data_IF_847548935349
#
_entry.id   IF_847548935349
#
_cell.length_a   1.000
_cell.length_b   1.000
_cell.length_c   1.000
_cell.angle_alpha   90.00
_cell.angle_beta   90.00
_cell.angle_gamma   90.00
#
_symmetry.space_group_name_H-M   'P 1'
#
loop_
_entity.id
_entity.type
_entity.pdbx_description
1 polymer ?
#
# COMPACT_ATOMS: atom_id res chain seq x y z
N UNK A 1 24.21 27.06 83.00
CA UNK A 1 22.99 26.53 81.90
C UNK A 1 22.08 26.15 82.25
N UNK A 2 20.70 27.36 81.80
CA UNK A 2 19.62 27.14 80.42
C UNK A 2 19.47 25.65 80.55
N UNK A 3 18.37 25.08 80.88
CA UNK A 3 17.38 25.78 79.99
C UNK A 3 15.90 25.06 80.54
N UNK A 4 15.16 25.83 80.95
CA UNK A 4 13.08 25.49 80.61
C UNK A 4 12.77 24.34 79.45
N UNK A 5 11.47 24.08 79.74
CA UNK A 5 9.97 24.11 80.18
C UNK A 5 9.47 22.86 78.92
N UNK A 6 8.44 22.55 79.91
CA UNK A 6 7.46 22.37 78.62
C UNK A 6 6.76 21.10 78.34
N UNK A 7 6.15 20.28 78.64
CA UNK A 7 5.28 19.41 77.36
C UNK A 7 4.04 19.92 76.93
N UNK A 8 4.16 20.04 75.82
CA UNK A 8 2.47 20.86 74.85
C UNK A 8 2.36 19.44 74.16
N UNK A 9 1.58 18.33 73.84
CA UNK A 9 0.00 18.69 73.45
C UNK A 9 0.29 18.78 71.99
N UNK A 10 0.07 17.36 71.07
CA UNK A 10 -0.51 17.51 69.99
C UNK A 10 -1.91 17.34 69.47
N UNK A 11 -2.28 18.10 68.50
CA UNK A 11 -3.68 18.05 68.70
C UNK A 11 -4.13 16.84 67.46
N UNK A 12 -5.37 16.09 68.28
CA UNK A 12 -6.61 15.84 67.17
C UNK A 12 -7.16 15.97 65.58
N UNK A 13 -6.32 16.07 64.65
CA UNK A 13 -6.66 16.55 63.30
C UNK A 13 -8.17 15.97 62.66
N UNK A 14 -8.94 16.56 62.93
CA UNK A 14 -10.15 16.40 61.92
C UNK A 14 -10.35 16.32 60.59
N UNK A 15 -10.02 15.60 60.06
CA UNK A 15 -10.64 14.85 58.69
C UNK A 15 -11.64 15.72 58.31
N UNK A 16 -11.51 16.65 57.67
CA UNK A 16 -12.96 17.58 57.31
C UNK A 16 -13.19 16.28 55.89
N UNK A 17 -14.52 15.74 55.60
CA UNK A 17 -14.66 14.90 54.40
C UNK A 17 -15.07 16.24 53.59
N UNK A 18 -14.55 16.66 52.66
CA UNK A 18 -14.53 17.24 51.09
C UNK A 18 -15.22 16.09 50.62
N UNK A 19 -16.47 16.46 50.38
CA UNK A 19 -17.36 15.81 48.62
C UNK A 19 -17.14 16.41 47.85
N UNK A 20 -15.87 15.74 47.42
CA UNK A 20 -15.94 15.94 45.97
C UNK A 20 -16.77 15.19 45.35
N UNK A 21 -17.86 16.34 44.40
CA UNK A 21 -18.65 15.64 43.47
C UNK A 21 -18.16 14.96 42.27
N UNK A 22 -17.97 13.63 42.54
CA UNK A 22 -16.77 12.92 41.54
C UNK A 22 -17.99 13.08 39.97
N UNK A 23 -17.35 14.42 38.96
CA UNK A 23 -18.47 13.91 37.81
C UNK A 23 -17.57 13.00 37.21
N UNK A 24 -18.76 11.70 37.02
CA UNK A 24 -18.83 10.40 36.26
C UNK A 24 -18.64 10.62 35.07
N UNK A 25 -17.46 10.48 34.13
CA UNK A 25 -17.28 10.84 32.86
C UNK A 25 -17.55 9.66 32.17
N UNK A 26 -18.34 9.77 31.05
CA UNK A 26 -18.79 8.50 30.03
C UNK A 26 -17.90 7.65 29.60
N UNK A 27 -17.77 6.35 30.14
CA UNK A 27 -16.89 5.37 29.44
C UNK A 27 -16.52 5.64 27.98
N UNK A 28 -17.93 5.42 27.50
CA UNK A 28 -17.76 5.76 25.56
C UNK A 28 -17.07 7.49 25.34
N UNK A 29 -16.38 8.28 26.19
CA UNK A 29 -15.80 9.33 25.84
C UNK A 29 -14.13 9.08 25.97
N UNK A 30 -13.84 8.15 26.56
CA UNK A 30 -12.58 7.16 27.44
C UNK A 30 -11.91 6.52 25.98
N UNK A 31 -12.64 5.21 25.85
CA UNK A 31 -12.47 4.57 24.39
C UNK A 31 -12.35 5.36 23.26
N UNK A 32 -13.42 6.59 22.97
CA UNK A 32 -12.82 8.08 21.28
C UNK A 32 -11.91 8.48 21.53
N UNK A 33 -11.37 8.72 22.96
CA UNK A 33 -10.26 9.83 23.40
C UNK A 33 -8.61 8.82 22.80
N UNK A 34 -8.70 7.16 23.10
CA UNK A 34 -7.91 6.45 22.84
C UNK A 34 -7.96 5.54 21.32
N UNK A 35 -8.79 6.09 20.30
CA UNK A 35 -8.67 5.56 19.72
C UNK A 35 -8.73 6.62 18.22
N UNK A 36 -8.02 7.79 18.69
CA UNK A 36 -7.95 8.84 17.61
C UNK A 36 -6.57 9.43 17.57
N UNK A 37 -5.53 9.17 18.18
CA UNK A 37 -4.29 9.80 17.77
C UNK A 37 -3.44 8.60 17.08
N UNK A 38 -3.57 8.62 15.78
CA UNK A 38 -2.78 7.43 14.61
C UNK A 38 -2.56 7.94 13.39
N UNK A 39 -3.44 9.14 12.80
CA UNK A 39 -2.97 10.12 11.44
C UNK A 39 -2.57 10.72 11.64
N UNK A 40 -0.65 11.36 11.67
CA UNK A 40 -0.03 12.13 11.52
C UNK A 40 0.50 12.18 10.10
N UNK A 41 -0.15 12.73 9.01
CA UNK A 41 0.72 12.63 7.53
C UNK A 41 1.78 13.40 7.84
N UNK A 42 2.92 12.59 8.04
CA UNK A 42 4.46 12.88 7.43
C UNK A 42 4.82 13.03 6.01
N UNK A 43 4.12 13.87 5.76
CA UNK A 43 4.52 14.90 4.11
C UNK A 43 6.00 15.14 4.18
N UNK A 44 7.08 13.90 4.06
CA UNK A 44 8.19 14.19 3.77
C UNK A 44 9.01 14.97 2.75
N UNK A 45 9.28 15.88 2.01
CA UNK A 45 9.60 15.82 0.70
C UNK A 45 11.12 15.83 0.60
N UNK A 46 11.34 14.63 -0.07
CA UNK A 46 12.77 14.22 -1.07
C UNK A 46 12.53 15.13 -2.17
N UNK A 47 13.84 16.48 -1.99
CA UNK A 47 14.02 16.64 -3.27
C UNK A 47 15.15 16.42 -3.77
N UNK A 48 15.32 15.29 -4.72
CA UNK A 48 15.95 14.96 -5.39
C UNK A 48 16.64 16.14 -6.60
N UNK A 49 18.06 16.54 -6.43
CA UNK A 49 18.09 17.35 -7.21
C UNK A 49 19.21 16.27 -8.25
N UNK A 50 18.45 16.78 -9.34
CA UNK A 50 19.64 16.45 -10.80
C UNK A 50 20.72 17.17 -10.50
N UNK A 51 21.73 16.51 -10.94
CA UNK A 51 23.08 16.90 -10.76
C UNK A 51 23.54 15.97 -12.08
N UNK A 52 23.04 17.14 -13.27
CA UNK A 52 23.64 16.83 -14.38
C UNK A 52 25.13 17.15 -14.45
N UNK A 53 26.14 15.84 -14.99
CA UNK A 53 27.46 15.73 -15.07
C UNK A 53 27.62 15.99 -16.74
N UNK A 54 27.97 17.27 -17.30
CA UNK A 54 28.01 17.38 -18.45
C UNK A 54 30.02 17.81 -18.55
N UNK A 55 30.13 16.36 -19.10
CA UNK A 55 31.74 16.39 -19.08
C UNK A 55 32.13 16.60 -20.58
N UNK A 56 32.26 17.90 -20.72
CA UNK A 56 33.04 18.46 -22.30
C UNK A 56 34.26 18.25 -22.45
N UNK A 57 35.24 17.07 -22.59
CA UNK A 57 36.36 17.33 -23.12
C UNK A 57 37.19 15.98 -24.26
N UNK A 58 37.42 16.51 -25.15
CA UNK A 58 38.07 17.19 -25.55
C UNK A 58 38.61 17.27 -27.19
N UNK A 59 39.25 18.52 -27.37
CA UNK A 59 39.43 18.55 -28.58
C UNK A 59 40.76 17.66 -29.33
N UNK A 60 40.80 16.67 -30.68
CA UNK A 60 41.62 16.46 -31.07
C UNK A 60 42.28 16.74 -32.47
N UNK A 61 42.42 17.45 -33.26
CA UNK A 61 42.75 17.82 -34.60
C UNK A 61 44.40 17.53 -34.68
N UNK A 62 44.19 16.30 -35.08
CA UNK A 62 45.64 15.41 -36.35
C UNK A 62 45.02 15.47 -37.52
N UNK A 63 45.76 15.68 -38.54
CA UNK A 63 45.65 15.92 -39.87
C UNK A 63 46.75 14.63 -40.18
N UNK A 64 46.17 13.97 -41.32
CA UNK A 64 47.69 12.77 -41.98
C UNK A 64 46.58 12.88 -43.29
N UNK A 65 46.84 13.65 -44.59
CA UNK A 65 47.38 13.28 -45.69
C UNK A 65 48.22 11.43 -45.65
N UNK A 66 47.64 10.78 -46.29
CA UNK A 66 48.04 9.60 -47.06
C UNK A 66 48.08 9.82 -49.10
N UNK A 67 48.54 10.06 -49.88
CA UNK A 67 47.82 9.22 -51.39
C UNK A 67 48.12 8.11 -51.39
N UNK A 68 47.37 7.53 -52.20
CA UNK A 68 48.12 6.09 -52.97
C UNK A 68 46.97 5.23 -53.81
N UNK A 69 46.77 5.72 -54.66
CA UNK A 69 46.98 4.51 -55.90
C UNK A 69 45.52 3.81 -56.41
N UNK A 70 44.69 4.55 -57.45
CA UNK A 70 44.48 3.32 -58.69
C UNK A 70 44.12 2.27 -58.86
N UNK A 71 42.59 2.20 -58.81
CA UNK A 71 41.84 1.46 -60.15
C UNK A 71 42.25 -0.35 -60.04
N UNK A 72 40.71 -0.52 -60.35
CA UNK A 72 39.82 -0.52 -61.18
C UNK A 72 38.35 -1.15 -61.10
N UNK A 73 37.33 -0.48 -61.73
CA UNK A 73 36.18 -0.99 -62.01
C UNK A 73 36.05 -2.25 -62.02
N UNK A 74 35.24 -2.60 -60.77
CA UNK A 74 34.41 -4.01 -60.86
C UNK A 74 32.91 -3.63 -60.49
N UNK A 75 32.28 -4.12 -61.82
CA UNK A 75 30.88 -3.66 -62.02
C UNK A 75 30.32 -5.05 -61.02
N UNK A 76 29.84 -4.33 -60.14
CA UNK A 76 28.87 -5.50 -59.02
C UNK A 76 27.74 -4.57 -58.46
N UNK A 77 26.81 -4.75 -59.28
CA UNK A 77 25.67 -4.26 -59.45
C UNK A 77 25.03 -5.27 -58.52
N UNK A 78 25.31 -5.58 -57.40
CA UNK A 78 24.97 -6.58 -56.46
C UNK A 78 23.87 -5.85 -55.50
N UNK A 79 22.84 -5.52 -55.64
CA UNK A 79 21.69 -5.05 -55.08
C UNK A 79 21.78 -6.20 -53.70
N UNK A 80 22.78 -5.99 -52.63
CA UNK A 80 22.82 -6.31 -51.46
C UNK A 80 22.60 -5.45 -50.54
N UNK A 81 21.18 -4.65 -50.56
CA UNK A 81 20.88 -4.48 -49.46
C UNK A 81 20.86 -5.11 -48.25
N UNK A 82 21.47 -5.03 -47.14
CA UNK A 82 21.45 -5.44 -46.22
C UNK A 82 19.83 -5.82 -45.68
N UNK A 83 19.94 -7.35 -45.71
CA UNK A 83 18.93 -7.82 -45.12
C UNK A 83 18.39 -7.76 -44.22
N UNK A 84 17.10 -6.60 -43.68
CA UNK A 84 17.22 -5.91 -42.53
C UNK A 84 17.18 -7.18 -41.42
N UNK A 85 18.04 -7.10 -40.65
CA UNK A 85 18.66 -8.02 -39.59
C UNK A 85 17.76 -7.81 -38.72
N UNK A 86 16.64 -8.62 -38.06
CA UNK A 86 15.85 -8.68 -37.24
C UNK A 86 14.51 -7.94 -36.93
N UNK A 87 13.44 -8.74 -36.12
CA UNK A 87 12.11 -7.64 -35.97
C UNK A 87 12.37 -6.69 -34.67
N UNK A 88 13.38 -6.91 -34.25
CA UNK A 88 13.90 -6.11 -32.81
C UNK A 88 14.18 -4.73 -33.17
N UNK A 89 14.76 -4.33 -34.60
CA UNK A 89 15.27 -3.06 -35.08
C UNK A 89 14.57 -2.36 -35.89
N UNK A 90 13.16 -2.88 -36.20
CA UNK A 90 12.25 -2.20 -36.99
C UNK A 90 10.72 -1.93 -36.26
N UNK A 91 10.69 -2.49 -34.73
CA UNK A 91 9.30 -2.40 -34.21
C UNK A 91 9.94 -1.75 -32.84
N UNK A 92 9.07 -0.85 -32.63
CA UNK A 92 8.97 -0.36 -31.11
C UNK A 92 8.16 0.19 -30.28
N UNK A 93 8.21 -0.65 -29.28
CA UNK A 93 6.64 -0.31 -28.28
C UNK A 93 7.07 0.96 -27.38
N UNK A 94 6.25 1.68 -27.17
CA UNK A 94 6.46 3.22 -26.92
C UNK A 94 4.61 3.19 -26.04
N UNK A 95 5.34 3.51 -24.30
CA UNK A 95 4.16 4.24 -23.56
C UNK A 95 3.77 5.24 -23.76
N UNK A 96 2.51 5.54 -23.85
CA UNK A 96 1.97 6.62 -24.13
C UNK A 96 1.52 7.95 -22.87
N UNK A 97 0.28 6.85 -22.44
CA UNK A 97 -0.30 7.48 -21.32
C UNK A 97 -0.99 6.54 -20.16
N UNK A 98 -1.18 7.33 -19.17
CA UNK A 98 -2.08 6.34 -18.09
C UNK A 98 -3.60 7.59 -17.92
N UNK A 99 -4.56 6.64 -17.95
CA UNK A 99 -6.19 6.97 -17.77
C UNK A 99 -6.63 6.17 -16.18
N UNK A 100 -5.90 6.99 -15.39
CA UNK A 100 -6.37 6.88 -13.95
C UNK A 100 -7.44 6.32 -13.36
N UNK A 101 -8.53 7.42 -14.40
CA UNK A 101 -9.90 7.24 -13.73
C UNK A 101 -10.52 5.76 -14.32
N UNK A 102 -10.33 5.18 -15.31
CA UNK A 102 -10.81 4.22 -16.09
C UNK A 102 -9.53 3.11 -15.94
N UNK A 103 -8.81 3.03 -14.52
CA UNK A 103 -8.07 2.01 -14.17
C UNK A 103 -7.00 1.44 -15.64
N UNK A 104 -6.92 2.85 -16.86
CA UNK A 104 -6.05 2.10 -18.54
C UNK A 104 -5.08 2.83 -18.56
N UNK A 105 -4.10 2.33 -19.45
CA UNK A 105 -2.89 2.70 -20.11
C UNK A 105 -2.89 2.45 -21.91
N UNK A 106 -1.89 3.41 -22.02
CA UNK A 106 -2.17 3.55 -23.94
C UNK A 106 -0.98 3.05 -24.03
N UNK A 107 -0.71 2.71 -24.98
CA UNK A 107 0.40 2.00 -25.68
C UNK A 107 0.88 2.23 -27.32
N UNK A 108 1.77 2.97 -27.70
CA UNK A 108 1.69 2.88 -29.52
C UNK A 108 2.94 1.49 -29.93
N UNK A 109 2.49 0.88 -30.83
CA UNK A 109 3.83 0.23 -31.88
C UNK A 109 4.42 1.37 -32.99
N UNK A 110 5.35 1.18 -33.01
CA UNK A 110 5.95 2.03 -34.40
C UNK A 110 6.58 1.18 -35.37
N UNK A 111 6.36 0.89 -36.34
CA UNK A 111 6.34 -0.17 -37.24
C UNK A 111 7.61 0.62 -38.06
N UNK A 112 8.52 0.67 -38.14
CA UNK A 112 9.90 1.52 -39.47
C UNK A 112 9.98 0.57 -40.73
N UNK A 113 9.48 -0.67 -40.13
CA UNK A 113 9.83 -1.52 -41.69
C UNK A 113 8.85 -1.26 -43.12
N UNK A 114 9.72 -2.46 -43.81
CA UNK A 114 9.29 -2.09 -45.12
C UNK A 114 7.90 -3.32 -45.32
N UNK A 115 7.09 -3.68 -44.26
CA UNK A 115 6.44 -4.86 -44.41
C UNK A 115 5.24 -4.48 -42.97
N UNK A 116 4.21 -4.60 -43.23
CA UNK A 116 3.31 -4.82 -42.49
C UNK A 116 3.56 -6.21 -41.25
N UNK A 117 2.84 -5.97 -39.94
CA UNK A 117 3.63 -6.82 -38.74
C UNK A 117 2.51 -7.02 -38.03
N UNK A 118 2.41 -8.57 -37.98
CA UNK A 118 1.15 -9.09 -37.35
C UNK A 118 1.82 -9.42 -35.77
N UNK A 119 1.40 -8.89 -34.86
CA UNK A 119 1.72 -9.17 -33.64
C UNK A 119 0.80 -9.09 -32.32
N UNK A 120 1.59 -9.90 -31.29
CA UNK A 120 0.44 -10.27 -30.51
C UNK A 120 1.40 -9.62 -28.94
N UNK A 121 0.63 -9.15 -27.89
CA UNK A 121 0.68 -8.42 -26.97
C UNK A 121 0.49 -9.14 -26.06
N UNK A 122 1.01 -9.28 -24.55
CA UNK A 122 0.51 -10.26 -23.64
C UNK A 122 1.38 -8.65 -22.40
N UNK A 123 0.46 -8.46 -21.11
CA UNK A 123 0.48 -8.20 -20.03
C UNK A 123 1.69 -9.07 -19.67
N UNK A 124 2.84 -8.15 -18.99
CA UNK A 124 3.64 -8.58 -18.14
C UNK A 124 3.51 -8.11 -16.72
N UNK A 125 3.37 -9.05 -15.98
CA UNK A 125 3.04 -9.59 -14.39
C UNK A 125 4.37 -9.06 -13.70
N UNK A 126 4.39 -8.27 -13.31
CA UNK A 126 5.54 -7.70 -12.63
C UNK A 126 6.53 -9.16 -12.00
N UNK A 127 7.86 -9.47 -12.81
CA UNK A 127 8.15 -10.31 -12.54
C UNK A 127 8.57 -10.09 -10.40
N UNK A 128 7.43 -10.82 -9.80
CA UNK A 128 7.75 -10.71 -7.46
C UNK A 128 9.53 -11.66 -8.11
N UNK A 129 9.64 -11.81 -9.05
CA UNK A 129 11.49 -12.24 -9.05
C UNK A 129 12.41 -11.81 -8.69
N UNK A 130 12.67 -10.64 -8.50
CA UNK A 130 13.87 -9.36 -8.70
C UNK A 130 13.48 -8.76 -7.03
N UNK A 131 12.58 -9.30 -6.44
CA UNK A 131 13.11 -9.07 -4.89
C UNK A 131 14.21 -9.11 -4.33
N UNK A 132 15.28 -8.54 -4.08
CA UNK A 132 16.55 -8.95 -3.76
C UNK A 132 16.23 -10.13 -2.38
N UNK A 133 17.29 -10.87 -1.87
CA UNK A 133 16.83 -12.06 -1.39
C UNK A 133 16.07 -11.87 0.19
N UNK A 134 15.12 -11.68 0.17
CA UNK A 134 14.04 -11.83 0.97
C UNK A 134 14.86 -11.41 2.51
N UNK A 135 15.20 -10.42 3.02
CA UNK A 135 15.18 -9.96 4.39
C UNK A 135 13.78 -10.79 5.31
N UNK A 136 14.06 -11.36 6.25
CA UNK A 136 13.01 -11.75 6.65
C UNK A 136 12.26 -10.78 7.22
N UNK A 137 10.67 -10.96 6.42
CA UNK A 137 9.86 -9.41 6.74
C UNK A 137 9.60 -9.52 8.21
N UNK A 138 10.15 -8.32 8.54
CA UNK A 138 10.06 -7.57 10.07
C UNK A 138 8.98 -7.59 10.40
N UNK A 139 8.84 -8.04 11.56
CA UNK A 139 7.11 -8.21 11.87
C UNK A 139 6.81 -8.49 13.75
N UNK A 140 5.99 -8.23 13.87
CA UNK A 140 5.49 -9.10 15.06
C UNK A 140 4.07 -9.74 15.35
N UNK A 141 4.18 -10.93 15.69
CA UNK A 141 3.21 -12.19 15.24
C UNK A 141 2.69 -12.39 16.64
N UNK A 142 1.53 -12.38 16.94
CA UNK A 142 0.80 -13.11 17.78
C UNK A 142 0.23 -14.67 17.76
N UNK A 143 1.10 -15.38 18.59
CA UNK A 143 1.11 -16.73 18.82
C UNK A 143 0.08 -17.57 19.87
N UNK A 144 -0.35 -16.43 20.85
CA UNK A 144 -1.43 -16.99 21.57
C UNK A 144 -1.71 -15.14 22.34
N UNK A 145 -2.76 -15.39 23.21
CA UNK A 145 -3.01 -14.41 24.28
C UNK A 145 -2.09 -14.08 24.51
N UNK A 146 -0.76 -14.73 25.10
CA UNK A 146 0.13 -14.30 26.06
C UNK A 146 1.69 -14.15 25.58
N UNK A 147 1.84 -14.63 24.10
CA UNK A 147 3.34 -15.02 23.49
C UNK A 147 2.64 -14.11 21.74
N UNK A 148 3.84 -13.30 22.03
CA UNK A 148 4.13 -12.99 20.55
C UNK A 148 5.96 -13.41 20.28
N UNK A 149 5.73 -13.48 18.96
CA UNK A 149 6.61 -13.70 18.24
C UNK A 149 7.46 -12.37 17.47
N UNK A 150 8.56 -11.89 17.62
CA UNK A 150 8.83 -10.42 16.97
C UNK A 150 10.45 -11.03 15.83
N UNK A 151 10.57 -10.20 14.88
CA UNK A 151 11.39 -11.04 13.65
C UNK A 151 11.64 -9.75 13.61
N UNK A 152 13.12 -9.97 13.18
CA UNK A 152 13.62 -8.58 13.04
C UNK A 152 14.82 -8.52 13.73
N UNK A 153 15.84 -7.18 13.50
CA UNK A 153 17.41 -7.08 14.66
C UNK A 153 16.57 -5.30 14.90
N UNK A 154 16.07 -5.89 16.34
CA UNK A 154 15.46 -4.25 16.98
C UNK A 154 16.34 -4.39 18.00
N UNK A 155 16.37 -2.92 18.69
CA UNK A 155 17.48 -2.43 19.89
C UNK A 155 16.48 -2.60 20.61
N UNK A 156 15.10 -2.77 20.66
CA UNK A 156 14.33 -3.18 21.84
C UNK A 156 13.24 -3.15 21.16
N UNK A 157 12.04 -4.03 22.05
CA UNK A 157 10.67 -4.32 22.17
C UNK A 157 10.11 -3.99 23.42
N UNK A 158 8.42 -3.49 22.87
CA UNK A 158 7.34 -3.46 24.30
C UNK A 158 6.54 -3.98 24.03
N UNK A 159 5.65 -4.47 24.75
CA UNK A 159 4.01 -4.65 24.79
C UNK A 159 3.71 -4.08 25.94
N UNK A 160 2.26 -4.06 25.76
CA UNK A 160 0.68 -3.59 26.59
C UNK A 160 0.22 -5.03 27.10
N UNK A 161 0.29 -5.28 28.40
CA UNK A 161 -0.18 -6.81 28.87
C UNK A 161 -1.10 -5.66 29.51
N UNK A 162 -2.72 -6.54 29.21
CA UNK A 162 -4.15 -6.05 30.00
C UNK A 162 -4.27 -7.40 31.28
N UNK A 163 -4.88 -6.62 32.19
CA UNK A 163 -5.06 -8.18 33.19
C UNK A 163 -6.49 -7.42 34.13
N UNK A 164 -6.97 -7.83 34.87
CA UNK A 164 -8.04 -7.80 35.43
C UNK A 164 -7.49 -8.23 37.09
N UNK A 165 -7.77 -6.96 37.59
CA UNK A 165 -7.42 -6.82 39.45
C UNK A 165 -8.70 -6.10 40.36
N UNK A 166 -9.47 -6.47 41.38
CA UNK A 166 -10.10 -5.95 41.99
C UNK A 166 -11.54 -5.47 41.33
N UNK A 167 -12.06 -6.48 39.91
CA UNK A 167 -12.89 -6.07 38.79
C UNK A 167 -13.26 -5.18 37.97
N UNK A 168 -11.51 -4.41 37.70
CA UNK A 168 -11.25 -3.47 37.16
C UNK A 168 -10.24 -3.81 36.25
N UNK A 169 -10.19 -3.19 34.90
CA UNK A 169 -9.29 -3.78 33.74
C UNK A 169 -8.40 -2.43 34.22
N UNK A 170 -6.92 -3.43 34.42
CA UNK A 170 -5.66 -2.81 34.26
C UNK A 170 -4.56 -2.90 33.00
N UNK A 171 -3.53 -2.05 32.91
CA UNK A 171 -3.03 -2.72 31.86
C UNK A 171 -1.14 -2.26 32.52
N UNK A 172 0.06 -2.81 32.13
CA UNK A 172 1.23 -2.30 32.08
C UNK A 172 2.22 -2.53 30.80
N UNK A 173 2.43 -1.78 30.75
CA UNK A 173 3.53 -1.54 29.68
C UNK A 173 4.99 -2.12 30.26
N UNK A 174 5.57 -3.25 29.29
CA UNK A 174 7.27 -3.77 29.66
C UNK A 174 7.74 -3.56 28.03
N UNK A 175 9.11 -3.53 29.14
CA UNK A 175 10.01 -3.66 27.52
C UNK A 175 11.05 -4.44 27.43
N UNK A 176 11.11 -5.34 26.47
CA UNK A 176 12.18 -6.46 26.64
C UNK A 176 13.31 -5.80 25.74
N UNK A 177 14.40 -5.96 26.26
CA UNK A 177 15.53 -6.12 25.60
C UNK A 177 16.13 -5.89 23.89
N UNK A 178 17.02 -5.49 23.13
CA UNK A 178 17.04 -6.08 21.68
C UNK A 178 16.65 -7.29 21.30
N UNK A 179 16.18 -7.37 20.56
CA UNK A 179 15.85 -8.65 19.55
C UNK A 179 16.87 -9.00 18.18
N UNK A 180 17.53 -10.08 18.32
CA UNK A 180 18.13 -10.23 17.10
C UNK A 180 18.03 -11.42 16.58
N UNK A 181 17.50 -11.28 15.03
CA UNK A 181 16.57 -12.62 13.62
C UNK A 181 15.17 -12.83 14.29
N UNK A 182 14.87 -13.23 15.14
CA UNK A 182 13.74 -13.93 15.59
C UNK A 182 13.92 -13.87 17.44
N UNK A 183 12.80 -13.22 18.22
CA UNK A 183 12.78 -13.91 19.64
C UNK A 183 11.41 -13.89 20.06
N UNK A 184 10.68 -15.27 20.61
CA UNK A 184 9.72 -15.53 20.77
C UNK A 184 9.62 -14.99 22.54
N UNK A 185 8.69 -14.25 23.36
CA UNK A 185 8.56 -13.42 24.40
C UNK A 185 6.47 -14.33 24.62
N UNK A 186 6.80 -14.50 25.82
CA UNK A 186 5.72 -15.12 26.81
C UNK A 186 5.90 -13.94 27.98
N UNK A 187 4.90 -13.62 27.69
CA UNK A 187 4.52 -12.78 29.20
C UNK A 187 4.57 -12.98 30.82
N UNK A 188 4.24 -13.89 30.46
CA UNK A 188 4.07 -14.66 31.69
C UNK A 188 5.24 -15.20 32.40
N UNK A 189 6.18 -15.15 31.89
CA UNK A 189 7.51 -15.18 32.14
C UNK A 189 8.23 -14.07 32.50
N UNK A 190 7.78 -12.56 32.42
CA UNK A 190 7.87 -11.20 32.83
C UNK A 190 7.85 -10.79 34.40
N UNK A 191 8.73 -10.64 34.80
CA UNK A 191 8.70 -10.58 36.56
C UNK A 191 7.27 -9.50 36.92
N UNK A 192 6.90 -8.10 36.01
CA UNK A 192 5.91 -7.44 36.71
C UNK A 192 4.77 -7.68 35.88
N UNK A 193 4.51 -8.83 35.40
CA UNK A 193 3.10 -8.89 34.63
C UNK A 193 3.01 -9.98 35.12
N UNK A 194 1.71 -9.80 35.64
CA UNK A 194 0.66 -10.89 36.00
C UNK A 194 0.48 -11.88 35.07
N UNK A 195 0.25 -13.19 36.16
CA UNK A 195 0.13 -14.84 34.90
C UNK A 195 -1.19 -15.03 34.09
N UNK A 196 -1.92 -14.28 34.66
CA UNK A 196 -3.31 -14.21 33.99
C UNK A 196 -3.26 -13.19 32.71
N UNK A 197 -2.44 -11.67 32.61
CA UNK A 197 -2.46 -10.97 31.44
C UNK A 197 -2.82 -11.53 30.26
N UNK A 198 -3.04 -10.77 29.16
CA UNK A 198 -3.29 -10.70 27.70
C UNK A 198 -2.37 -9.87 26.92
N UNK A 199 -1.79 -10.42 25.97
CA UNK A 199 -0.89 -9.04 24.87
C UNK A 199 -2.48 -8.26 24.36
N UNK A 200 -2.12 -7.00 24.26
CA UNK A 200 -2.98 -6.12 23.53
C UNK A 200 -2.33 -5.52 22.08
N UNK A 201 -1.29 -4.85 22.95
CA UNK A 201 -0.70 -4.03 21.68
C UNK A 201 0.78 -4.83 21.65
N UNK A 202 1.38 -4.69 20.91
CA UNK A 202 3.57 -4.62 20.69
C UNK A 202 4.25 -3.87 19.48
N UNK A 203 5.15 -3.49 19.67
CA UNK A 203 5.66 -2.30 18.79
C UNK A 203 7.35 -2.76 19.37
N UNK A 204 7.91 -2.98 18.19
CA UNK A 204 9.54 -2.67 18.15
C UNK A 204 10.31 -1.54 17.59
N UNK A 205 11.52 -1.49 18.32
CA UNK A 205 12.36 -0.22 18.06
C UNK A 205 13.16 -0.56 17.66
N UNK A 206 14.02 0.39 16.44
CA UNK A 206 15.56 0.10 15.69
C UNK A 206 16.17 0.77 16.28
N UNK A 207 16.19 1.93 16.78
CA UNK A 207 16.84 3.14 17.32
C UNK A 207 17.42 2.18 19.08
N UNK A 208 18.08 2.52 19.47
CA UNK A 208 18.98 2.64 20.59
C UNK A 208 18.80 3.62 21.48
N UNK A 209 17.69 4.38 21.46
CA UNK A 209 17.06 5.64 21.92
C UNK A 209 16.91 5.00 23.72
N UNK A 210 15.75 5.63 24.04
CA UNK A 210 15.09 5.26 25.06
C UNK A 210 13.87 5.14 24.33
N UNK A 211 13.21 3.93 24.22
CA UNK A 211 11.74 3.43 23.50
C UNK A 211 10.33 4.32 24.58
N UNK A 212 9.80 4.94 23.35
CA UNK A 212 9.05 6.23 23.52
C UNK A 212 7.76 5.00 23.69
N UNK A 213 6.90 4.74 24.12
CA UNK A 213 5.49 4.05 23.32
C UNK A 213 4.27 5.24 22.47
N UNK A 214 4.38 3.87 21.43
CA UNK A 214 3.35 4.29 20.27
C UNK A 214 4.45 5.23 19.24
N UNK A 215 5.80 5.16 19.32
CA UNK A 215 6.81 5.92 18.43
C UNK A 215 7.30 4.43 18.02
N UNK A 216 7.05 3.03 18.17
CA UNK A 216 7.34 2.02 17.13
C UNK A 216 7.18 1.81 15.97
N UNK A 217 9.12 1.31 15.06
CA UNK A 217 9.10 1.97 13.50
C UNK A 217 8.16 0.53 13.07
N UNK A 218 8.11 -0.92 13.92
CA UNK A 218 7.28 -1.75 13.79
C UNK A 218 5.61 -1.99 14.98
N UNK A 219 4.95 -1.79 14.18
CA UNK A 219 3.76 -2.01 15.61
C UNK A 219 2.61 -3.20 15.62
N UNK A 220 2.19 -3.91 16.11
CA UNK A 220 1.00 -4.89 16.02
C UNK A 220 -0.34 -5.31 17.13
N UNK A 221 -1.45 -5.13 17.04
CA UNK A 221 -2.20 -4.98 17.25
C UNK A 221 -3.12 -6.65 17.89
N UNK A 222 -3.26 -7.54 18.65
CA UNK A 222 -3.66 -8.61 18.76
C UNK A 222 -5.14 -8.71 18.40
N UNK A 223 -5.01 -9.49 17.16
CA UNK A 223 -5.96 -9.80 16.30
C UNK A 223 -7.52 -10.80 17.35
N UNK A 224 -7.00 -11.44 18.35
CA UNK A 224 -7.96 -12.44 18.45
C UNK A 224 -8.21 -11.86 20.40
N UNK A 225 -7.83 -10.26 20.41
CA UNK A 225 -7.99 -9.73 21.64
C UNK A 225 -8.90 -9.67 22.44
N UNK A 226 -10.29 -9.87 21.51
CA UNK A 226 -11.78 -9.59 21.97
C UNK A 226 -12.29 -11.22 22.83
N UNK A 227 -11.45 -12.60 21.85
CA UNK A 227 -11.75 -14.19 22.40
C UNK A 227 -10.59 -13.66 23.39
N UNK A 228 -9.27 -13.08 23.35
CA UNK A 228 -8.64 -13.16 24.85
C UNK A 228 -8.96 -12.74 25.56
N UNK A 229 -9.44 -11.71 25.89
CA UNK A 229 -10.42 -10.93 26.76
C UNK A 229 -11.66 -11.85 27.55
N UNK A 230 -12.32 -12.79 26.87
CA UNK A 230 -13.70 -13.22 26.97
C UNK A 230 -13.28 -14.72 27.70
N UNK A 231 -11.56 -15.28 27.33
CA UNK A 231 -11.58 -16.40 27.70
C UNK A 231 -10.57 -16.15 28.81
N UNK A 232 -9.79 -14.88 29.43
CA UNK A 232 -9.01 -14.61 30.23
C UNK A 232 -10.14 -14.42 31.72
N UNK A 233 -10.79 -13.20 31.10
CA UNK A 233 -11.80 -12.19 32.34
C UNK A 233 -12.97 -12.80 32.26
N UNK A 234 -13.44 -13.53 31.53
CA UNK A 234 -14.93 -13.87 31.33
C UNK A 234 -16.07 -12.86 30.02
N UNK A 235 -16.94 -13.10 30.41
CA UNK A 235 -18.04 -11.96 29.49
C UNK A 235 -17.92 -10.89 30.73
N UNK A 236 -17.20 -9.84 30.58
CA UNK A 236 -17.24 -8.33 30.72
C UNK A 236 -18.14 -7.74 31.22
N UNK A 237 -19.49 -8.16 31.83
CA UNK A 237 -20.86 -7.32 32.17
C UNK A 237 -20.42 -6.08 32.42
N UNK A 238 -20.54 -5.69 31.37
CA UNK A 238 -20.55 -3.90 31.52
C UNK A 238 -22.13 -3.87 31.82
N UNK A 239 -21.74 -3.51 33.33
CA UNK A 239 -23.51 -3.26 33.82
C UNK A 239 -23.24 -1.79 33.37
N UNK A 240 -23.98 -1.16 32.14
CA UNK A 240 -24.25 -0.22 31.75
C UNK A 240 -25.50 0.35 33.05
N UNK A 241 -24.72 0.80 33.84
CA UNK A 241 -25.94 1.52 35.28
C UNK A 241 -26.67 1.72 34.50
N UNK A 242 -27.93 1.48 34.60
CA UNK A 242 -29.20 1.81 33.81
C UNK A 242 -29.72 2.88 34.63
N UNK A 243 -28.90 4.42 34.89
CA UNK A 243 -29.29 5.31 35.75
C UNK A 243 -30.30 5.59 35.17
N UNK A 244 -31.62 4.98 36.11
CA UNK A 244 -32.99 5.35 36.44
C UNK A 244 -33.42 6.80 36.89
N UNK A 245 -32.54 7.34 35.74
CA UNK A 245 -33.09 8.57 34.99
C UNK A 245 -34.48 8.39 34.48
N UNK A 246 -35.17 8.13 35.00
CA UNK A 246 -36.79 8.69 35.18
C UNK A 246 -37.21 10.00 34.82
N UNK A 247 -37.05 10.38 33.36
CA UNK A 247 -37.81 11.35 32.40
C UNK A 247 -38.62 11.27 31.55
N UNK A 248 -39.15 10.49 31.22
CA UNK A 248 -40.20 10.31 29.80
C UNK A 248 -41.42 11.86 30.33
N UNK A 249 -41.60 12.79 29.30
CA UNK A 249 -42.08 11.80 27.80
C UNK A 249 -42.52 13.27 26.63
N UNK A 250 -42.33 12.59 25.70
CA UNK A 250 -43.01 13.07 24.65
C UNK A 250 -42.26 12.32 23.05
N UNK A 251 -43.07 11.35 22.26
CA UNK A 251 -43.70 11.41 21.25
C UNK A 251 -43.20 11.94 20.24
N UNK A 252 -42.44 11.12 19.13
CA UNK A 252 -42.38 11.10 17.32
C UNK A 252 -42.82 9.43 17.07
N UNK A 253 -43.67 9.20 16.43
CA UNK A 253 -43.64 8.47 15.83
C UNK A 253 -43.82 8.69 14.26
N UNK A 254 -42.53 7.89 13.44
CA UNK A 254 -42.73 7.56 12.02
C UNK A 254 -41.67 6.64 11.70
N UNK A 255 -41.91 5.52 10.73
CA UNK A 255 -41.46 4.92 9.48
C UNK A 255 -40.21 3.97 9.85
N UNK A 256 -40.51 3.08 9.97
CA UNK A 256 -40.61 1.84 8.42
C UNK A 256 -39.78 1.70 7.44
N UNK A 257 -38.82 1.76 7.29
CA UNK A 257 -38.16 0.66 5.71
C UNK A 257 -37.02 -0.52 6.27
N UNK A 258 -38.11 -1.83 6.50
CA UNK A 258 -37.55 -2.29 4.99
C UNK A 258 -36.18 -2.79 4.68
N UNK A 259 -35.76 -4.10 5.43
CA UNK A 259 -35.05 -5.41 4.50
C UNK A 259 -34.43 -5.08 3.63
N UNK A 260 -33.89 -4.89 2.80
CA UNK A 260 -33.20 -5.06 1.63
C UNK A 260 -31.82 -5.96 1.12
N UNK A 261 -32.41 -7.44 1.21
CA UNK A 261 -31.65 -8.33 1.11
C UNK A 261 -31.41 -7.90 -0.49
N UNK A 262 -29.78 -7.40 -0.93
CA UNK A 262 -29.36 -7.45 -2.35
C UNK A 262 -28.51 -8.74 -2.35
N UNK A 263 -29.33 -9.38 -3.64
CA UNK A 263 -28.37 -10.69 -4.19
C UNK A 263 -27.72 -10.38 -5.09
N UNK A 264 -26.11 -10.17 -4.34
CA UNK A 264 -25.05 -10.52 -5.23
C UNK A 264 -25.10 -11.47 -6.56
N UNK A 265 -25.70 -11.10 -7.90
CA UNK A 265 -25.52 -12.52 -9.01
C UNK A 265 -24.15 -12.56 -9.01
N UNK A 266 -23.41 -13.57 -9.40
CA UNK A 266 -22.38 -13.77 -9.88
C UNK A 266 -21.94 -13.60 -11.24
N UNK A 267 -21.19 -12.47 -11.30
CA UNK A 267 -20.83 -11.93 -12.31
C UNK A 267 -19.70 -13.11 -12.73
N UNK A 268 -19.66 -13.03 -14.18
CA UNK A 268 -19.69 -14.13 -15.09
C UNK A 268 -17.87 -13.94 -15.08
N UNK A 269 -17.44 -15.01 -14.76
CA UNK A 269 -15.99 -15.83 -15.08
C UNK A 269 -15.46 -15.86 -16.23
N UNK A 270 -15.62 -15.10 -17.53
CA UNK A 270 -15.12 -14.90 -18.30
C UNK A 270 -14.39 -13.22 -18.86
N UNK A 271 -13.82 -12.52 -17.02
CA UNK A 271 -13.12 -11.34 -17.20
C UNK A 271 -11.42 -11.88 -17.06
N UNK A 272 -11.46 -12.90 -17.38
CA UNK A 272 -9.76 -13.30 -17.61
C UNK A 272 -8.90 -13.63 -18.90
N UNK A 273 -9.59 -12.69 -20.23
CA UNK A 273 -8.58 -12.97 -21.81
C UNK A 273 -7.74 -12.02 -22.14
N UNK A 274 -8.29 -10.51 -20.94
CA UNK A 274 -7.96 -9.48 -21.16
C UNK A 274 -6.39 -8.99 -21.09
N UNK A 275 -5.75 -10.18 -20.62
CA UNK A 275 -4.18 -10.40 -20.46
C UNK A 275 -3.26 -10.29 -21.94
N UNK A 276 -3.97 -10.65 -23.00
CA UNK A 276 -3.32 -10.83 -24.46
C UNK A 276 -3.87 -10.03 -25.42
N UNK A 277 -3.38 -10.21 -26.72
CA UNK A 277 -4.24 -9.60 -27.80
C UNK A 277 -3.36 -9.62 -28.76
N UNK A 278 -4.05 -9.53 -30.18
CA UNK A 278 -3.64 -9.25 -31.68
C UNK A 278 -3.74 -7.81 -32.11
N UNK A 279 -2.76 -7.72 -32.84
CA UNK A 279 -2.41 -6.31 -32.99
C UNK A 279 -1.89 -6.52 -34.63
N UNK A 280 -2.36 -5.68 -35.52
CA UNK A 280 -1.41 -5.26 -37.16
C UNK A 280 -1.66 -4.12 -37.00
N UNK A 281 0.07 -3.99 -37.41
CA UNK A 281 0.57 -2.25 -37.87
C UNK A 281 1.34 -2.33 -38.74
N UNK A 282 0.84 -1.59 -39.46
CA UNK A 282 0.93 -1.19 -41.24
C UNK A 282 2.69 -1.16 -41.43
N UNK A 283 2.86 -1.53 -42.54
CA UNK A 283 4.84 -0.81 -42.79
C UNK A 283 4.55 0.66 -42.76
N UNK A 284 5.55 1.45 -41.73
CA UNK A 284 5.82 2.77 -41.71
C UNK A 284 4.99 3.41 -41.57
N UNK A 285 4.03 3.03 -40.00
CA UNK A 285 3.17 3.25 -39.37
C UNK A 285 2.99 3.27 -38.11
N UNK A 286 2.11 3.94 -37.41
CA UNK A 286 2.12 3.36 -35.75
C UNK A 286 0.67 3.01 -35.29
N UNK A 287 0.45 1.98 -34.25
CA UNK A 287 -0.84 1.68 -33.92
C UNK A 287 -0.86 1.96 -32.33
N UNK A 288 -1.90 2.56 -31.75
CA UNK A 288 -2.18 2.48 -30.58
C UNK A 288 -2.91 1.88 -30.08
N UNK A 289 -2.99 1.35 -28.70
CA UNK A 289 -3.93 -0.40 -28.12
C UNK A 289 -3.79 0.18 -26.88
N UNK A 290 -5.27 0.22 -26.03
CA UNK A 290 -5.11 0.11 -24.49
C UNK A 290 -4.81 -1.05 -24.02
N UNK A 291 -4.08 -1.21 -22.96
CA UNK A 291 -3.80 -1.95 -21.70
C UNK A 291 -4.41 -1.36 -20.32
N UNK A 292 -5.03 -2.69 -19.51
CA UNK A 292 -5.35 -2.55 -18.21
C UNK A 292 -3.67 -2.28 -17.80
N UNK A 293 -3.92 -1.57 -16.67
CA UNK A 293 -3.53 -0.93 -15.41
C UNK A 293 -3.35 -2.02 -14.38
N UNK A 294 -2.35 -2.77 -13.27
CA UNK A 294 -2.73 -3.14 -12.05
C UNK A 294 -1.83 -2.94 -11.18
N UNK A 295 -2.18 -2.86 -10.47
CA UNK A 295 -0.97 -2.56 -9.08
C UNK A 295 -0.22 -1.13 -9.58
N UNK A 296 -1.02 -0.15 -9.58
CA UNK A 296 -0.07 0.96 -10.37
C UNK A 296 0.79 1.13 -11.39
N UNK A 297 0.86 0.07 -11.87
CA UNK A 297 1.82 -0.06 -13.33
C UNK A 297 1.53 -0.75 -14.64
N UNK A 298 1.65 -1.16 -16.22
CA UNK A 298 1.29 -1.26 -16.98
C UNK A 298 2.67 -2.00 -17.50
N UNK A 299 2.70 -3.25 -17.67
CA UNK A 299 3.96 -3.71 -18.25
C UNK A 299 3.55 -4.62 -19.75
N UNK A 300 3.84 -4.51 -20.74
CA UNK A 300 3.36 -4.63 -21.86
C UNK A 300 4.77 -5.63 -22.68
N UNK A 301 4.39 -6.41 -23.28
CA UNK A 301 5.47 -7.16 -23.99
C UNK A 301 4.72 -7.89 -25.45
N UNK A 302 5.71 -7.64 -26.17
CA UNK A 302 5.56 -6.99 -27.92
C UNK A 302 5.97 -8.48 -28.48
N UNK A 303 5.35 -9.59 -29.27
CA UNK A 303 5.50 -10.56 -29.79
C UNK A 303 4.97 -10.88 -31.34
N UNK A 304 6.34 -11.15 -31.87
CA UNK A 304 6.13 -11.14 -33.45
C UNK A 304 6.62 -13.25 -33.63
N UNK A 305 5.45 -13.88 -34.27
CA UNK A 305 5.86 -14.96 -34.22
C UNK A 305 6.47 -16.33 -33.17
N UNK A 306 5.46 -15.33 -31.91
CA UNK A 306 5.99 -15.77 -30.62
C UNK A 306 6.86 -15.73 -29.90
N UNK A 307 8.27 -14.93 -30.58
CA UNK A 307 9.40 -14.51 -30.22
C UNK A 307 9.16 -12.65 -29.43
N UNK A 308 9.72 -12.52 -28.66
CA UNK A 308 9.77 -11.44 -27.99
C UNK A 308 10.45 -10.20 -28.99
N UNK A 309 9.98 -9.19 -29.01
CA UNK A 309 10.50 -7.85 -30.27
C UNK A 309 10.71 -6.88 -29.24
N UNK A 310 10.08 -6.83 -28.45
CA UNK A 310 10.68 -5.41 -27.45
C UNK A 310 9.49 -5.40 -25.91
N UNK A 311 9.55 -4.87 -25.31
CA UNK A 311 9.09 -4.42 -24.00
C UNK A 311 9.10 -3.31 -23.76
N UNK A 312 7.84 -3.07 -22.30
CA UNK A 312 8.15 -1.38 -22.02
C UNK A 312 6.60 -1.13 -21.18
N UNK A 313 7.24 -1.12 -20.11
CA UNK A 313 6.67 -0.11 -18.80
C UNK A 313 6.06 1.14 -19.02
N UNK A 314 4.59 1.45 -18.21
CA UNK A 314 4.46 2.55 -17.31
C UNK A 314 4.09 2.70 -16.01
N UNK A 315 4.43 3.71 -15.05
CA UNK A 315 4.21 3.62 -13.70
C UNK A 315 2.83 4.73 -13.75
N UNK A 316 2.05 4.67 -13.21
CA UNK A 316 1.16 5.35 -12.38
C UNK A 316 1.78 7.20 -12.36
N UNK A 317 2.41 6.90 -11.42
CA UNK A 317 3.46 8.23 -10.56
C UNK A 317 4.27 8.85 -11.56
N UNK A 318 4.98 8.65 -12.67
CA UNK A 318 5.58 8.90 -13.58
C UNK A 318 5.24 8.93 -15.11
N UNK A 319 3.74 8.37 -15.58
CA UNK A 319 3.06 8.53 -16.76
C UNK A 319 2.32 9.90 -16.53
N UNK A 320 2.13 10.43 -18.43
CA UNK A 320 1.57 11.86 -18.42
C UNK A 320 -0.05 11.13 -19.03
N UNK A 321 -0.83 11.88 -18.53
CA UNK A 321 -2.86 11.72 -18.49
C UNK A 321 -2.73 11.79 -19.78
N UNK A 322 -3.75 10.51 -19.94
CA UNK A 322 -4.33 10.72 -21.25
C UNK A 322 -5.55 11.58 -21.50
N UNK A 323 -4.91 12.66 -22.56
CA UNK A 323 -5.71 13.46 -23.22
C UNK A 323 -7.57 13.42 -23.83
N UNK A 324 -7.69 12.07 -23.56
CA UNK A 324 -8.60 11.65 -24.14
C UNK A 324 -8.96 9.90 -23.78
N UNK A 325 -10.24 9.30 -22.82
CA UNK A 325 -10.35 8.37 -22.32
C UNK A 325 -10.15 7.37 -23.34
N UNK A 326 -9.35 6.20 -23.00
CA UNK A 326 -8.40 5.29 -23.94
C UNK A 326 -9.49 4.13 -24.52
N UNK A 327 -10.65 4.15 -23.30
CA UNK A 327 -12.18 3.02 -23.50
C UNK A 327 -12.81 3.56 -24.79
N UNK A 328 -13.36 3.64 -25.81
CA UNK A 328 -14.56 3.73 -25.87
C UNK A 328 -15.77 3.68 -24.85
N UNK A 329 -15.77 4.22 -24.43
CA UNK A 329 -17.02 4.56 -22.89
C UNK A 329 -18.55 3.28 -23.19
N UNK A 330 -18.56 2.05 -23.18
CA UNK A 330 -19.48 0.89 -23.06
C UNK A 330 -20.75 1.46 -23.04
N UNK A 331 -20.83 2.72 -22.15
CA UNK A 331 -22.38 2.89 -22.26
C UNK A 331 -22.59 4.84 -23.25
N UNK A 332 -21.50 5.14 -23.41
CA UNK A 332 -21.65 5.70 -24.89
C UNK A 332 -22.59 4.99 -25.52
N UNK A 333 -24.41 5.50 -25.59
CA UNK A 333 -25.36 5.31 -26.94
C UNK A 333 -24.76 6.10 -27.75
N UNK A 334 -24.14 5.13 -28.83
CA UNK A 334 -23.79 5.65 -30.01
C UNK A 334 -25.17 6.07 -30.79
N UNK A 335 -25.56 6.97 -30.92
CA UNK A 335 -26.96 7.34 -32.03
C UNK A 335 -26.46 6.37 -32.92
N UNK A 336 -27.08 5.29 -33.38
CA UNK A 336 -27.30 4.88 -34.69
C UNK A 336 -28.60 4.82 -35.33
N UNK A 337 -28.39 6.23 -35.86
CA UNK A 337 -29.48 6.51 -36.86
C UNK A 337 -29.69 5.37 -38.21
N UNK A 338 -30.22 3.97 -37.90
CA UNK A 338 -30.55 3.40 -38.31
C UNK A 338 -31.13 3.51 -40.08
N UNK A 339 -30.13 3.12 -40.60
CA UNK A 339 -29.81 3.54 -42.03
C UNK A 339 -31.01 2.95 -42.92
N UNK A 340 -31.67 2.34 -42.53
CA UNK A 340 -33.44 1.85 -42.81
C UNK A 340 -34.41 2.92 -43.44
N UNK A 341 -33.97 4.35 -42.45
CA UNK A 341 -35.44 4.98 -42.53
C UNK A 341 -34.93 6.78 -43.40
N UNK A 342 -33.83 6.34 -44.12
CA UNK A 342 -33.08 7.41 -45.19
C UNK A 342 -33.94 7.33 -46.62
N UNK A 343 -34.75 5.90 -46.78
CA UNK A 343 -34.93 5.95 -48.54
C UNK A 343 -36.55 6.32 -48.58
N UNK A 344 -37.43 7.32 -47.74
CA UNK A 344 -38.92 7.35 -47.72
C UNK A 344 -39.06 8.32 -47.87
N UNK A 345 -37.62 9.26 -48.62
CA UNK A 345 -37.85 10.79 -48.59
C UNK A 345 -37.32 11.23 -50.25
N UNK A 346 -37.63 10.46 -51.11
CA UNK A 346 -37.16 10.96 -52.82
C UNK A 346 -37.71 11.26 -53.35
#
# INVERSE_FOLDING_TARGET
MLVDLFGSSTPEAQLRSTIMTRETYSRREQLQALGAVGTLVGGGAIGLSSVSADDDTDDTEETGDINGDNNPEGDATGDDQPEETGASDRLSLIPKCIDEEHGGAAFCVANRGKRDADLKWRLETPKEDEKEPDEPEEGIEYLDCQTIRVVGDFAAASFEALFVENDEIGNVIEFVGPVEGEQTIDITEVENVPEDAIVGYAEAFHDDGEPVPGDGDVTATNPELEACQEAFFGEVVVEVSEDDGDETPADDEAAASEEASSSVESADESTLDCEQGELVVPAKSTACFPVPVTDGAASVVLLEDGQEVDSASIETETGEACPCPVYPDPDAEFPFENPEEAEETA
#
